data_IF_377130034290
#
_entry.id   IF_377130034290
#
_cell.length_a   1.000
_cell.length_b   1.000
_cell.length_c   1.000
_cell.angle_alpha   90.00
_cell.angle_beta   90.00
_cell.angle_gamma   90.00
#
_symmetry.space_group_name_H-M   'P 1'
#
loop_
_entity.id
_entity.type
_entity.pdbx_description
1 polymer ?
#
# COMPACT_ATOMS: atom_id res chain seq x y z
N UNK A 1 68.43 5.37 -10.74
CA UNK A 1 69.51 6.13 -11.70
C UNK A 1 70.97 5.58 -11.51
N UNK A 2 71.80 5.73 -12.61
CA UNK A 2 72.93 4.67 -13.08
C UNK A 2 74.39 4.96 -11.73
N UNK A 3 74.36 3.36 -11.78
CA UNK A 3 75.39 3.44 -10.42
C UNK A 3 76.90 3.67 -11.22
N UNK A 4 77.21 5.06 -11.07
CA UNK A 4 78.89 5.89 -11.91
C UNK A 4 80.10 4.91 -11.32
N UNK A 5 80.61 3.76 -11.50
CA UNK A 5 81.43 3.40 -11.06
C UNK A 5 83.17 4.21 -11.12
N UNK A 6 82.55 5.04 -10.30
CA UNK A 6 84.50 5.99 -9.82
C UNK A 6 85.60 5.20 -10.04
N UNK A 7 86.23 4.90 -11.07
CA UNK A 7 87.66 4.69 -11.38
C UNK A 7 88.51 5.57 -10.95
N UNK A 8 88.96 5.72 -9.66
CA UNK A 8 90.12 5.85 -8.88
C UNK A 8 91.45 6.06 -9.49
N UNK A 9 92.05 7.07 -10.16
CA UNK A 9 93.26 7.38 -11.21
C UNK A 9 94.27 7.95 -10.27
N UNK A 10 95.37 6.98 -9.81
CA UNK A 10 96.55 7.37 -8.95
C UNK A 10 97.45 8.02 -10.13
N UNK A 11 97.91 9.28 -9.67
CA UNK A 11 98.75 10.03 -10.24
C UNK A 11 100.20 9.42 -9.48
N UNK A 12 101.55 9.74 -10.18
CA UNK A 12 102.48 9.36 -9.79
C UNK A 12 103.41 10.93 -9.92
N UNK A 13 104.09 11.43 -8.47
CA UNK A 13 104.65 12.32 -8.30
C UNK A 13 105.90 11.67 -8.12
N UNK A 14 106.80 12.52 -8.98
CA UNK A 14 107.88 11.98 -9.62
C UNK A 14 109.20 12.26 -8.16
N UNK A 15 110.21 11.44 -8.40
CA UNK A 15 111.17 11.43 -7.54
C UNK A 15 111.99 10.08 -6.97
N UNK A 16 113.29 9.96 -7.74
CA UNK A 16 114.04 8.52 -7.07
C UNK A 16 113.54 7.07 -7.85
N UNK A 17 114.96 6.95 -8.53
CA UNK A 17 115.00 5.99 -9.34
C UNK A 17 115.61 4.44 -8.76
N UNK A 18 115.53 4.46 -7.39
CA UNK A 18 115.58 2.91 -6.55
C UNK A 18 114.44 2.76 -6.12
N UNK A 19 113.33 3.85 -5.78
CA UNK A 19 112.43 3.62 -5.02
C UNK A 19 110.94 3.06 -5.80
N UNK A 20 111.32 2.74 -7.35
CA UNK A 20 110.11 2.58 -8.34
C UNK A 20 109.68 1.28 -8.09
N UNK A 21 110.51 0.05 -8.20
CA UNK A 21 109.90 -1.36 -7.49
C UNK A 21 109.42 -1.72 -6.79
N UNK A 22 109.52 -0.77 -5.66
CA UNK A 22 109.32 -1.34 -4.59
C UNK A 22 107.50 -0.99 -4.11
N UNK A 23 107.58 0.50 -4.65
CA UNK A 23 106.30 1.13 -4.93
C UNK A 23 104.92 -0.09 -6.17
N UNK A 24 105.79 -0.31 -7.31
CA UNK A 24 104.86 -0.89 -8.02
C UNK A 24 104.43 -2.38 -7.80
N UNK A 25 105.60 -3.28 -6.63
CA UNK A 25 105.19 -4.07 -6.08
C UNK A 25 104.42 -4.17 -4.88
N UNK A 26 104.11 -3.09 -4.18
CA UNK A 26 103.08 -2.32 -3.07
C UNK A 26 101.75 -2.18 -3.79
N UNK A 27 101.47 -1.65 -4.86
CA UNK A 27 100.81 -1.56 -6.05
C UNK A 27 100.34 -2.67 -5.95
N UNK A 28 101.15 -3.87 -6.44
CA UNK A 28 100.53 -4.96 -7.34
C UNK A 28 99.92 -6.00 -6.33
N UNK A 29 100.33 -5.64 -5.09
CA UNK A 29 100.34 -6.31 -3.94
C UNK A 29 98.88 -5.72 -3.66
N UNK A 30 98.33 -4.53 -3.23
CA UNK A 30 97.40 -4.18 -2.62
C UNK A 30 96.07 -4.74 -3.86
N UNK A 31 96.61 -4.46 -5.21
CA UNK A 31 95.55 -4.78 -6.14
C UNK A 31 94.98 -6.25 -5.82
N UNK A 32 96.43 -7.58 -5.77
CA UNK A 32 96.13 -8.68 -5.13
C UNK A 32 95.22 -9.13 -4.03
N UNK A 33 95.54 -8.25 -3.12
CA UNK A 33 94.74 -8.18 -2.12
C UNK A 33 93.00 -7.70 -1.83
N UNK A 34 92.87 -6.83 -3.03
CA UNK A 34 91.93 -6.22 -3.41
C UNK A 34 90.97 -6.97 -3.73
N UNK A 35 91.74 -7.82 -4.82
CA UNK A 35 90.71 -8.92 -6.02
C UNK A 35 90.53 -10.55 -5.21
N UNK A 36 91.48 -10.41 -3.71
CA UNK A 36 91.70 -11.94 -2.88
C UNK A 36 92.02 -12.86 -4.01
N UNK A 37 92.98 -12.46 -4.52
CA UNK A 37 94.49 -13.16 -5.20
C UNK A 37 95.13 -13.61 -4.06
N UNK A 38 96.09 -15.33 -4.65
CA UNK A 38 96.92 -15.87 -3.70
C UNK A 38 98.16 -15.01 -3.40
N UNK A 39 98.15 -14.53 -2.19
CA UNK A 39 99.47 -13.82 -1.67
C UNK A 39 100.90 -14.75 -1.93
N UNK A 40 100.86 -16.18 -1.69
CA UNK A 40 101.92 -16.72 -2.00
C UNK A 40 103.31 -16.48 -2.76
N UNK A 41 102.92 -16.17 -3.79
CA UNK A 41 103.46 -15.60 -4.86
C UNK A 41 104.58 -14.36 -4.28
N UNK A 42 103.65 -13.72 -3.51
CA UNK A 42 104.22 -12.39 -3.16
C UNK A 42 105.81 -12.58 -1.75
N UNK A 43 104.92 -14.03 -1.21
CA UNK A 43 105.73 -14.58 -0.19
C UNK A 43 107.04 -14.61 -0.72
N UNK A 44 106.74 -15.78 -0.92
CA UNK A 44 107.79 -16.62 -1.89
C UNK A 44 108.79 -15.25 -2.66
N UNK A 45 108.46 -14.52 -3.29
CA UNK A 45 109.36 -13.40 -3.72
C UNK A 45 110.31 -12.40 -3.02
N UNK A 46 109.93 -11.98 -1.97
CA UNK A 46 109.91 -11.21 -0.82
C UNK A 46 110.66 -12.02 0.20
N UNK A 47 110.74 -13.81 0.57
CA UNK A 47 111.98 -13.88 1.26
C UNK A 47 113.16 -14.70 0.06
N UNK A 48 112.75 -14.80 -1.21
CA UNK A 48 114.17 -14.90 -1.88
C UNK A 48 114.82 -13.58 -2.13
N UNK A 49 114.32 -12.66 -2.11
CA UNK A 49 114.91 -11.20 -2.06
C UNK A 49 115.71 -11.03 -1.38
N UNK A 50 115.19 -11.56 0.58
CA UNK A 50 116.17 -11.39 1.49
C UNK A 50 115.23 -10.24 2.09
N UNK A 51 114.04 -9.82 1.86
CA UNK A 51 113.84 -8.36 2.37
C UNK A 51 112.10 -9.11 2.78
N UNK A 52 112.25 -9.90 3.75
CA UNK A 52 110.68 -9.92 4.27
C UNK A 52 110.25 -8.99 4.86
N UNK A 53 110.79 -7.85 5.77
CA UNK A 53 110.67 -7.14 6.31
C UNK A 53 109.47 -5.53 5.59
N UNK A 54 110.01 -5.56 4.11
CA UNK A 54 109.08 -4.88 3.20
C UNK A 54 107.87 -5.59 2.92
N UNK A 55 107.56 -6.62 2.56
CA UNK A 55 106.35 -7.11 3.04
C UNK A 55 105.40 -7.10 3.67
N UNK A 56 105.92 -7.11 5.23
CA UNK A 56 105.27 -7.04 6.39
C UNK A 56 104.86 -5.55 5.88
N UNK A 57 105.89 -5.06 5.95
CA UNK A 57 105.78 -2.87 6.30
C UNK A 57 104.90 -2.89 5.32
N UNK A 58 104.50 -3.65 3.71
CA UNK A 58 103.35 -2.92 2.63
C UNK A 58 102.50 -3.51 3.50
N UNK A 59 101.86 -4.42 3.78
CA UNK A 59 100.48 -5.37 4.28
C UNK A 59 100.14 -4.44 5.61
N UNK A 60 100.61 -4.27 6.37
CA UNK A 60 100.78 -3.12 7.56
C UNK A 60 100.07 -1.88 6.87
N UNK A 61 100.87 -1.05 6.33
CA UNK A 61 100.44 -0.44 5.22
C UNK A 61 99.04 -0.12 4.34
N UNK A 62 99.07 -1.56 4.40
CA UNK A 62 97.89 -1.36 3.16
C UNK A 62 96.71 -1.40 4.27
N UNK A 63 96.51 -3.01 5.71
CA UNK A 63 95.72 -2.84 6.55
C UNK A 63 95.23 -1.08 7.33
N UNK A 64 96.54 -0.36 7.33
CA UNK A 64 96.27 1.26 7.97
C UNK A 64 95.59 1.94 6.73
N UNK A 65 95.73 2.26 5.31
CA UNK A 65 95.17 2.32 4.52
C UNK A 65 93.80 2.30 4.26
N UNK A 66 93.03 0.36 4.40
CA UNK A 66 92.05 0.79 4.52
C UNK A 66 90.93 0.90 5.85
N UNK A 67 91.62 0.88 7.08
CA UNK A 67 91.15 1.35 8.41
C UNK A 67 90.65 2.72 7.98
N UNK A 68 91.63 3.81 7.40
CA UNK A 68 91.64 4.96 7.33
C UNK A 68 90.63 5.12 6.33
N UNK A 69 90.20 4.63 4.74
CA UNK A 69 89.39 4.50 4.19
C UNK A 69 88.37 4.12 4.78
N UNK A 70 88.10 3.37 6.59
CA UNK A 70 86.66 2.66 6.83
C UNK A 70 86.04 3.85 7.88
N UNK A 71 87.31 4.73 8.64
CA UNK A 71 86.90 5.47 8.99
C UNK A 71 86.28 6.58 8.61
N UNK A 72 87.17 7.41 7.54
CA UNK A 72 86.90 8.27 6.36
C UNK A 72 85.34 7.85 5.71
N UNK A 73 85.11 7.08 5.45
CA UNK A 73 83.88 6.51 5.05
C UNK A 73 82.63 6.88 5.70
N UNK A 74 82.83 6.35 7.15
CA UNK A 74 81.91 6.30 8.37
C UNK A 74 81.68 7.41 9.20
N UNK A 75 83.09 8.65 9.02
CA UNK A 75 82.73 9.44 9.18
C UNK A 75 81.82 10.76 8.63
N UNK A 76 82.35 10.40 6.86
CA UNK A 76 81.39 10.95 6.09
C UNK A 76 79.77 10.69 6.16
N UNK A 77 79.29 9.64 6.93
CA UNK A 77 77.84 8.95 6.84
C UNK A 77 77.21 9.21 7.97
N UNK A 78 77.92 9.25 9.09
CA UNK A 78 77.63 9.54 10.24
C UNK A 78 76.25 10.60 10.98
N UNK A 79 76.46 11.24 10.24
CA UNK A 79 75.59 12.18 10.37
C UNK A 79 74.15 12.09 9.92
N UNK A 80 74.23 11.42 8.85
CA UNK A 80 73.24 10.91 7.82
C UNK A 80 72.47 9.66 8.30
N UNK A 81 73.40 9.01 8.62
CA UNK A 81 72.43 8.07 10.09
C UNK A 81 72.04 8.59 11.18
N UNK A 82 72.74 9.54 11.78
CA UNK A 82 71.72 9.53 13.22
C UNK A 82 70.49 10.54 13.05
N UNK A 83 70.61 11.59 11.61
CA UNK A 83 69.57 11.99 11.08
C UNK A 83 68.48 11.24 10.81
N UNK A 84 68.67 9.71 10.13
CA UNK A 84 67.60 8.96 9.92
C UNK A 84 66.87 8.35 11.11
N UNK A 85 67.99 8.11 12.03
CA UNK A 85 67.64 7.43 13.51
C UNK A 85 66.78 8.61 14.22
N UNK A 86 66.82 9.95 14.06
CA UNK A 86 65.74 10.87 14.73
C UNK A 86 64.89 10.63 14.40
N UNK A 87 65.00 10.98 12.98
CA UNK A 87 63.54 10.92 11.91
C UNK A 87 62.70 9.93 12.27
N UNK A 88 63.40 8.96 12.34
CA UNK A 88 62.28 7.56 12.59
C UNK A 88 61.67 7.50 14.06
N UNK A 89 62.36 8.09 15.39
CA UNK A 89 61.96 8.08 16.54
C UNK A 89 61.11 9.46 16.53
N UNK A 90 60.69 10.44 15.16
CA UNK A 90 59.61 11.55 15.02
C UNK A 90 58.58 10.64 14.95
N UNK A 91 58.61 9.95 13.35
CA UNK A 91 57.75 9.76 13.33
C UNK A 91 56.92 8.53 14.46
N UNK A 92 57.96 7.78 15.07
CA UNK A 92 57.31 6.82 15.87
C UNK A 92 56.41 7.32 17.07
N UNK A 93 56.98 8.92 17.40
CA UNK A 93 56.21 9.76 18.31
C UNK A 93 54.62 10.33 17.47
N UNK A 94 54.66 10.66 16.22
CA UNK A 94 53.64 10.81 15.63
C UNK A 94 52.83 9.57 15.27
N UNK A 95 53.12 8.42 14.97
CA UNK A 95 52.26 7.63 14.90
C UNK A 95 51.28 7.47 16.43
N UNK A 96 52.34 7.29 17.49
CA UNK A 96 51.30 7.07 18.59
C UNK A 96 50.64 8.53 19.17
N UNK A 97 50.80 9.47 18.67
CA UNK A 97 50.46 10.80 18.59
C UNK A 97 48.65 10.54 17.83
N UNK A 98 49.11 10.00 16.88
CA UNK A 98 48.21 9.73 16.02
C UNK A 98 46.93 8.36 16.58
N UNK A 99 47.87 7.91 16.99
CA UNK A 99 46.91 6.33 17.23
C UNK A 99 46.19 6.63 18.63
N UNK A 100 46.61 7.41 19.79
CA UNK A 100 46.00 8.53 20.70
C UNK A 100 44.63 9.16 20.28
N UNK A 101 44.70 10.10 19.75
CA UNK A 101 44.08 10.83 18.40
C UNK A 101 43.02 10.05 18.08
N UNK A 102 42.85 9.00 17.15
CA UNK A 102 41.90 8.33 16.94
C UNK A 102 41.25 7.47 18.00
N UNK A 103 41.77 6.82 18.73
CA UNK A 103 41.07 6.42 19.85
C UNK A 103 40.00 7.04 21.03
N UNK A 104 40.59 8.39 21.22
CA UNK A 104 39.69 9.95 21.60
C UNK A 104 38.64 9.84 20.77
N UNK A 105 38.90 10.02 19.32
CA UNK A 105 37.69 10.19 18.14
C UNK A 105 36.66 8.95 18.21
N UNK A 106 37.34 7.75 18.47
CA UNK A 106 36.24 6.43 18.48
C UNK A 106 35.68 6.44 19.82
N UNK A 107 36.38 7.32 20.86
CA UNK A 107 35.56 6.77 22.09
C UNK A 107 34.49 7.86 22.30
N UNK A 108 34.57 8.84 21.77
CA UNK A 108 33.57 10.07 21.26
C UNK A 108 32.74 9.86 20.18
N UNK A 109 33.10 9.08 19.68
CA UNK A 109 31.88 8.46 18.99
C UNK A 109 31.05 7.73 19.15
N UNK A 110 31.74 6.16 19.78
CA UNK A 110 30.77 5.38 20.99
C UNK A 110 30.01 6.19 21.66
N UNK A 111 30.46 7.03 22.78
CA UNK A 111 29.61 7.95 23.46
C UNK A 111 28.35 8.75 23.28
N UNK A 112 28.30 8.88 21.85
CA UNK A 112 27.29 9.57 21.38
C UNK A 112 26.59 8.49 20.84
N UNK A 113 26.88 7.59 20.05
CA UNK A 113 26.00 6.77 19.32
C UNK A 113 25.77 5.52 20.25
N UNK A 114 26.07 5.59 20.92
CA UNK A 114 25.36 4.40 22.05
C UNK A 114 24.17 4.55 22.38
N UNK A 115 24.23 6.23 23.34
CA UNK A 115 22.85 6.35 23.86
C UNK A 115 21.86 6.81 22.19
N UNK A 116 22.15 7.38 20.97
CA UNK A 116 21.57 7.49 19.84
C UNK A 116 20.80 6.14 19.58
N UNK A 117 21.68 5.15 19.11
CA UNK A 117 20.95 3.63 19.07
C UNK A 117 20.21 3.64 19.88
N UNK A 118 20.21 3.54 21.44
CA UNK A 118 19.01 2.98 22.37
C UNK A 118 17.91 3.85 21.84
N UNK A 119 17.68 5.50 21.75
CA UNK A 119 16.75 6.19 21.45
C UNK A 119 15.98 5.47 20.12
N UNK A 120 16.84 5.30 19.15
CA UNK A 120 16.56 4.91 17.83
C UNK A 120 15.29 3.88 17.85
N UNK A 121 16.26 3.13 18.57
CA UNK A 121 15.42 1.39 19.02
C UNK A 121 13.60 1.41 20.09
N UNK A 122 14.00 2.48 20.94
CA UNK A 122 12.91 2.82 21.49
C UNK A 122 11.93 3.76 20.52
N UNK A 123 11.93 4.07 19.64
CA UNK A 123 11.51 4.75 18.59
C UNK A 123 10.90 3.92 17.74
N UNK A 124 11.58 2.83 17.16
CA UNK A 124 11.07 1.97 16.53
C UNK A 124 9.91 1.22 17.27
N UNK A 125 9.92 0.86 18.59
CA UNK A 125 9.13 0.16 19.34
C UNK A 125 8.01 0.97 19.70
N UNK A 126 8.35 2.52 19.66
CA UNK A 126 7.02 3.45 19.96
C UNK A 126 6.48 3.34 18.50
N UNK A 127 6.94 3.08 17.84
CA UNK A 127 6.29 3.46 16.10
C UNK A 127 5.68 2.43 15.75
N UNK A 128 6.13 0.94 15.95
CA UNK A 128 5.57 -0.52 16.04
C UNK A 128 4.21 -0.41 16.67
N UNK A 129 4.21 0.17 17.83
CA UNK A 129 3.10 0.01 19.14
C UNK A 129 2.11 1.52 18.16
N UNK A 130 2.42 2.34 17.40
CA UNK A 130 1.30 3.32 16.83
C UNK A 130 0.45 2.71 15.50
N UNK A 131 1.40 2.03 14.70
CA UNK A 131 0.87 1.27 13.76
C UNK A 131 0.15 0.09 14.27
N UNK A 132 0.21 -0.49 15.31
CA UNK A 132 -0.77 -1.51 15.88
C UNK A 132 -1.93 -1.33 16.53
N UNK A 133 -2.20 0.51 17.02
CA UNK A 133 -2.97 1.06 17.27
C UNK A 133 -3.60 1.49 16.50
N UNK A 134 -3.20 2.18 15.75
CA UNK A 134 -4.05 2.60 13.92
C UNK A 134 -4.76 1.83 13.10
N UNK A 135 -3.91 0.35 13.07
CA UNK A 135 -4.55 -0.68 12.69
C UNK A 135 -5.84 -1.31 13.41
N UNK A 136 -6.07 -0.91 15.30
CA UNK A 136 -6.88 -1.44 15.78
C UNK A 136 -8.26 -0.66 15.59
N UNK A 137 -7.88 0.76 15.62
CA UNK A 137 -8.87 2.03 15.34
C UNK A 137 -9.34 1.48 14.10
N UNK A 138 -8.85 1.23 12.85
CA UNK A 138 -9.29 1.02 11.73
C UNK A 138 -10.02 0.26 11.89
N UNK A 139 -9.90 -1.07 12.47
CA UNK A 139 -10.64 -2.29 12.67
C UNK A 139 -12.17 -1.65 13.82
N UNK A 140 -11.81 -1.30 14.88
CA UNK A 140 -12.85 -0.52 15.69
C UNK A 140 -13.98 -0.06 14.99
N UNK A 141 -13.52 0.95 13.82
CA UNK A 141 -14.41 1.71 13.00
C UNK A 141 -15.09 1.08 11.92
N UNK A 142 -14.32 0.24 11.19
CA UNK A 142 -15.06 -1.05 10.59
C UNK A 142 -15.99 -1.61 11.12
N UNK A 143 -15.77 -2.12 12.53
CA UNK A 143 -16.99 -2.73 13.69
C UNK A 143 -18.19 -1.96 13.81
N UNK A 144 -17.64 -0.66 14.32
CA UNK A 144 -18.88 0.12 14.41
C UNK A 144 -19.92 0.58 13.09
N UNK A 145 -19.27 0.53 12.00
CA UNK A 145 -20.34 0.39 10.29
C UNK A 145 -20.66 -0.97 10.50
N UNK A 146 -20.00 -1.79 10.84
CA UNK A 146 -21.01 -3.26 10.46
C UNK A 146 -22.13 -3.20 11.76
N UNK A 147 -21.97 -2.96 12.86
CA UNK A 147 -23.00 -3.18 14.45
C UNK A 147 -24.02 -2.13 13.59
N UNK A 148 -23.87 -0.74 13.21
CA UNK A 148 -24.77 0.19 12.57
C UNK A 148 -25.52 -0.48 11.39
N UNK A 149 -25.25 -0.71 10.45
CA UNK A 149 -25.76 -1.29 9.17
C UNK A 149 -26.22 -2.89 9.76
N UNK A 150 -26.05 -3.53 10.67
CA UNK A 150 -26.97 -4.56 11.49
C UNK A 150 -28.33 -4.16 12.34
N UNK A 151 -27.90 -2.92 12.94
CA UNK A 151 -29.07 -2.26 13.72
C UNK A 151 -30.14 -1.48 12.60
N UNK A 152 -29.76 -1.05 11.65
CA UNK A 152 -30.56 -0.70 10.42
C UNK A 152 -31.76 -1.60 10.10
N UNK A 153 -30.62 -2.62 9.61
CA UNK A 153 -31.23 -3.92 8.94
C UNK A 153 -32.30 -4.72 9.73
N UNK A 154 -32.28 -4.82 11.10
CA UNK A 154 -33.21 -5.11 12.12
C UNK A 154 -34.10 -4.02 12.32
N UNK A 155 -33.88 -3.02 12.33
CA UNK A 155 -34.92 -1.92 12.39
C UNK A 155 -36.15 -2.32 11.03
N UNK A 156 -35.22 -2.60 9.74
CA UNK A 156 -36.18 -2.39 8.68
C UNK A 156 -37.42 -3.55 8.72
N UNK A 157 -36.40 -4.59 8.92
CA UNK A 157 -37.11 -5.99 9.30
C UNK A 157 -38.42 -5.84 10.33
N UNK A 158 -38.12 -5.18 11.64
CA UNK A 158 -38.96 -5.17 12.32
C UNK A 158 -40.18 -4.00 12.20
N UNK A 159 -39.92 -2.88 11.15
CA UNK A 159 -40.77 -1.98 10.73
C UNK A 159 -41.46 -2.45 9.16
N UNK A 160 -40.92 -4.14 8.57
CA UNK A 160 -41.67 -4.41 7.72
C UNK A 160 -41.14 -3.64 6.15
N UNK A 161 -40.48 -2.61 6.18
CA UNK A 161 -39.45 -2.40 5.39
C UNK A 161 -38.85 -3.92 4.21
N UNK A 162 -39.33 -4.68 3.83
CA UNK A 162 -38.05 -5.66 3.74
C UNK A 162 -36.98 -5.37 2.44
N UNK A 163 -37.59 -4.67 1.97
CA UNK A 163 -36.55 -4.23 0.94
C UNK A 163 -35.15 -3.33 1.14
N UNK A 164 -35.46 -2.26 2.21
CA UNK A 164 -34.31 -1.50 2.67
C UNK A 164 -33.73 -2.59 3.66
N UNK A 165 -34.42 -3.80 3.82
CA UNK A 165 -33.81 -4.78 4.98
C UNK A 165 -32.65 -5.70 4.13
N UNK A 166 -33.26 -5.65 2.70
CA UNK A 166 -32.47 -6.80 1.92
C UNK A 166 -30.84 -6.00 1.48
N UNK A 167 -31.48 -5.08 0.94
CA UNK A 167 -30.37 -3.90 0.77
C UNK A 167 -29.18 -3.51 1.87
N UNK A 168 -29.77 -3.42 3.19
CA UNK A 168 -28.84 -3.44 4.03
C UNK A 168 -27.69 -4.51 4.14
N UNK A 169 -28.23 -5.51 4.22
CA UNK A 169 -28.09 -7.19 4.34
C UNK A 169 -26.99 -6.95 3.21
N UNK A 170 -27.45 -6.87 1.48
CA UNK A 170 -26.31 -6.53 0.67
C UNK A 170 -25.18 -5.77 0.60
N UNK A 171 -25.60 -4.67 1.08
CA UNK A 171 -24.31 -3.77 1.67
C UNK A 171 -23.44 -4.27 3.00
N UNK A 172 -23.94 -5.24 3.61
CA UNK A 172 -22.94 -5.78 4.82
C UNK A 172 -22.66 -7.10 4.27
N UNK A 173 -22.90 -7.64 2.55
CA UNK A 173 -22.32 -9.13 2.49
C UNK A 173 -21.10 -8.22 1.10
N UNK A 174 -21.41 -7.15 0.57
CA UNK A 174 -20.24 -6.56 -0.41
C UNK A 174 -19.31 -5.78 0.17
N UNK A 175 -19.82 -4.92 1.53
CA UNK A 175 -18.76 -3.48 1.42
C UNK A 175 -17.72 -4.01 2.60
N UNK A 176 -18.21 -5.50 3.34
CA UNK A 176 -17.86 -5.50 5.21
C UNK A 176 -17.26 -7.18 5.21
N UNK A 177 -17.78 -8.23 4.54
CA UNK A 177 -17.14 -9.41 4.74
C UNK A 177 -16.33 -9.48 4.28
N UNK A 178 -15.69 -8.58 3.57
CA UNK A 178 -13.91 -8.46 2.80
C UNK A 178 -13.03 -7.99 3.48
N UNK A 179 -14.06 -6.91 4.54
CA UNK A 179 -12.73 -6.14 5.45
C UNK A 179 -13.23 -6.11 7.06
N UNK A 180 -13.92 -7.38 7.16
CA UNK A 180 -13.96 -7.85 8.37
C UNK A 180 -12.90 -9.13 8.87
N UNK A 181 -11.45 -8.84 9.94
CA UNK A 181 -11.11 -8.98 10.62
C UNK A 181 -11.00 -10.54 11.01
N UNK A 182 -12.36 -10.34 11.99
CA UNK A 182 -13.22 -11.28 12.72
C UNK A 182 -13.64 -12.90 12.01
N UNK A 183 -12.88 -13.78 11.77
CA UNK A 183 -13.32 -15.09 11.29
C UNK A 183 -14.61 -15.20 12.25
N UNK A 184 -14.82 -15.14 13.40
CA UNK A 184 -15.54 -14.94 14.12
C UNK A 184 -17.22 -14.28 13.83
N UNK A 185 -16.81 -12.99 13.57
CA UNK A 185 -17.97 -12.42 13.44
C UNK A 185 -18.62 -12.74 11.58
N UNK A 186 -17.34 -12.74 10.88
CA UNK A 186 -17.42 -13.35 9.54
C UNK A 186 -18.75 -14.58 9.44
N UNK A 187 -18.00 -15.26 9.83
CA UNK A 187 -18.88 -17.07 9.96
C UNK A 187 -20.17 -16.72 11.10
N UNK A 188 -20.50 -16.04 11.59
CA UNK A 188 -21.63 -15.63 12.01
C UNK A 188 -22.52 -14.41 10.94
N UNK A 189 -21.82 -13.64 10.28
CA UNK A 189 -22.77 -13.15 9.32
C UNK A 189 -22.78 -14.28 8.04
N UNK A 190 -22.10 -14.98 7.64
CA UNK A 190 -22.51 -15.57 7.06
C UNK A 190 -23.73 -16.65 6.73
N UNK A 191 -23.42 -17.09 7.91
CA UNK A 191 -24.54 -18.07 8.36
C UNK A 191 -26.02 -17.36 8.11
N UNK A 192 -25.79 -16.47 9.24
CA UNK A 192 -27.33 -15.33 9.47
C UNK A 192 -27.88 -14.41 8.32
N UNK A 193 -26.86 -14.04 7.30
CA UNK A 193 -27.81 -13.35 6.34
C UNK A 193 -28.33 -14.16 5.19
N UNK A 194 -28.10 -15.53 5.20
CA UNK A 194 -28.99 -16.38 4.19
C UNK A 194 -30.29 -17.14 5.26
N UNK A 195 -30.39 -16.69 6.35
CA UNK A 195 -31.20 -16.98 7.14
C UNK A 195 -32.56 -16.00 7.39
N UNK A 196 -31.66 -14.60 7.16
CA UNK A 196 -32.69 -13.71 7.18
C UNK A 196 -33.03 -13.23 6.06
N UNK A 197 -32.59 -13.63 4.71
CA UNK A 197 -33.07 -14.13 3.22
C UNK A 197 -33.92 -14.64 3.08
N UNK A 198 -33.95 -16.23 4.12
CA UNK A 198 -34.94 -17.12 3.95
C UNK A 198 -36.54 -16.36 4.79
N UNK A 199 -35.91 -15.85 6.00
CA UNK A 199 -37.09 -15.26 6.40
C UNK A 199 -38.15 -14.15 5.89
N UNK A 200 -37.64 -12.99 5.03
CA UNK A 200 -38.30 -12.11 4.22
C UNK A 200 -38.67 -12.86 3.13
N UNK A 201 -38.55 -13.92 2.55
CA UNK A 201 -39.49 -14.81 1.96
C UNK A 201 -40.23 -14.79 2.40
N UNK A 202 -40.15 -15.98 3.18
CA UNK A 202 -41.58 -16.34 3.53
C UNK A 202 -42.44 -15.55 4.40
N UNK A 203 -41.96 -14.26 4.72
CA UNK A 203 -43.14 -13.16 5.26
C UNK A 203 -43.44 -12.57 3.75
N UNK A 204 -43.03 -12.57 3.18
CA UNK A 204 -43.38 -11.87 1.75
C UNK A 204 -44.67 -12.69 1.21
N UNK A 205 -43.69 -14.06 1.55
CA UNK A 205 -45.20 -15.30 0.51
C UNK A 205 -46.25 -14.97 1.26
N UNK A 206 -46.19 -14.90 2.69
CA UNK A 206 -47.09 -14.89 3.59
C UNK A 206 -48.27 -13.49 3.05
N UNK A 207 -47.65 -12.47 3.38
CA UNK A 207 -48.26 -11.47 2.74
C UNK A 207 -49.43 -11.38 1.87
N UNK A 208 -48.02 -11.98 0.62
CA UNK A 208 -48.98 -11.65 -0.98
C UNK A 208 -49.97 -12.49 -0.78
N UNK A 209 -49.94 -14.04 -0.08
CA UNK A 209 -50.87 -14.73 -0.26
C UNK A 209 -52.08 -14.50 0.65
N UNK A 210 -52.19 -13.64 1.78
CA UNK A 210 -53.78 -13.31 2.24
C UNK A 210 -53.71 -11.79 1.49
N UNK A 211 -52.94 -11.46 0.65
CA UNK A 211 -53.48 -10.23 -0.36
C UNK A 211 -54.45 -11.05 -1.45
N UNK A 212 -53.91 -11.94 -1.65
CA UNK A 212 -54.48 -13.01 -3.13
C UNK A 212 -55.82 -13.38 -1.69
N UNK A 213 -56.19 -13.65 -1.15
CA UNK A 213 -57.63 -13.95 -0.56
C UNK A 213 -58.32 -12.47 -0.40
N UNK A 214 -57.54 -11.97 0.32
CA UNK A 214 -58.56 -10.39 -0.08
C UNK A 214 -58.66 -9.89 -1.18
N UNK A 215 -58.48 -9.61 -2.35
CA UNK A 215 -58.34 -9.48 -3.72
C UNK A 215 -59.13 -10.12 -4.29
N UNK A 216 -59.00 -11.21 -4.01
CA UNK A 216 -60.42 -12.25 -4.38
C UNK A 216 -61.87 -12.30 -3.67
N UNK A 217 -61.55 -11.90 -2.76
CA UNK A 217 -63.13 -11.76 -1.99
C UNK A 217 -63.47 -10.00 -2.87
N UNK A 218 -62.65 -9.18 -2.57
CA UNK A 218 -63.24 -7.79 -3.03
C UNK A 218 -63.56 -8.01 -4.55
N UNK A 219 -62.64 -8.20 -5.92
CA UNK A 219 -63.25 -8.54 -6.90
C UNK A 219 -64.51 -9.37 -7.08
N UNK A 220 -64.90 -10.86 -6.13
CA UNK A 220 -66.42 -11.02 -6.34
C UNK A 220 -67.28 -10.14 -5.80
N UNK A 221 -67.28 -8.94 -4.70
CA UNK A 221 -68.19 -8.79 -4.71
C UNK A 221 -67.90 -7.05 -5.16
N UNK A 222 -67.21 -6.81 -5.79
CA UNK A 222 -67.41 -5.82 -7.29
C UNK A 222 -68.02 -6.46 -8.50
N UNK A 223 -67.69 -7.71 -8.73
CA UNK A 223 -68.56 -8.58 -9.81
C UNK A 223 -69.98 -8.85 -9.53
N UNK A 224 -70.21 -8.76 -8.16
CA UNK A 224 -71.58 -8.62 -7.86
C UNK A 224 -72.35 -7.41 -8.06
N UNK A 225 -71.58 -6.27 -7.64
CA UNK A 225 -71.99 -4.85 -7.73
C UNK A 225 -72.20 -4.04 -9.26
N UNK A 226 -71.03 -4.63 -10.33
CA UNK A 226 -71.46 -4.72 -11.53
C UNK A 226 -72.49 -5.08 -12.44
N UNK A 227 -72.71 -6.54 -12.36
CA UNK A 227 -74.07 -7.08 -12.49
C UNK A 227 -75.44 -6.60 -12.17
N UNK A 228 -75.06 -5.90 -10.41
CA UNK A 228 -76.42 -5.23 -10.19
C UNK A 228 -76.44 -4.02 -10.75
N UNK A 229 -75.75 -2.88 -11.25
CA UNK A 229 -75.42 -1.76 -11.79
C UNK A 229 -76.06 -2.34 -13.10
N UNK A 230 -75.12 -3.34 -13.62
CA UNK A 230 -75.87 -3.41 -15.11
C UNK A 230 -77.40 -4.28 -15.15
N UNK A 231 -77.70 -4.71 -14.24
CA UNK A 231 -78.85 -5.16 -13.99
C UNK A 231 -80.26 -4.11 -14.21
N UNK A 232 -79.88 -3.31 -13.30
CA UNK A 232 -80.80 -1.76 -13.02
C UNK A 232 -80.63 -0.95 -13.92
N UNK A 233 -79.71 -0.82 -14.88
CA UNK A 233 -79.18 -0.07 -16.19
C UNK A 233 -80.61 -0.78 -16.87
N UNK A 234 -80.45 -1.98 -17.35
CA UNK A 234 -81.18 -3.10 -18.30
C UNK A 234 -82.93 -2.57 -17.74
N UNK A 235 -83.39 -2.95 -16.57
CA UNK A 235 -84.66 -2.76 -15.68
C UNK A 235 -84.78 -1.04 -16.35
N UNK A 236 -84.40 -0.40 -15.97
CA UNK A 236 -84.58 1.13 -16.50
C UNK A 236 -84.69 1.32 -17.93
N UNK A 237 -83.74 0.50 -18.47
CA UNK A 237 -83.92 0.41 -19.90
C UNK A 237 -85.12 0.05 -20.63
N UNK A 238 -85.67 -0.91 -20.00
CA UNK A 238 -86.62 -1.64 -20.32
C UNK A 238 -87.90 -0.63 -19.85
N UNK A 239 -88.25 -0.56 -18.54
CA UNK A 239 -89.17 0.43 -18.05
C UNK A 239 -89.62 1.54 -18.91
N UNK A 240 -88.83 2.33 -19.46
CA UNK A 240 -88.35 3.26 -20.47
C UNK A 240 -89.00 2.42 -21.96
N UNK A 241 -88.97 1.60 -22.49
CA UNK A 241 -89.54 0.95 -24.09
C UNK A 241 -90.58 0.56 -23.11
N UNK A 242 -91.16 0.15 -21.97
CA UNK A 242 -92.53 -0.78 -21.83
C UNK A 242 -93.33 1.06 -21.75
N UNK A 243 -92.95 1.79 -21.10
CA UNK A 243 -93.16 3.57 -21.23
C UNK A 243 -93.45 3.88 -22.08
N UNK A 244 -93.04 3.63 -23.30
CA UNK A 244 -93.04 4.36 -24.94
C UNK A 244 -93.14 3.29 -25.76
N UNK A 245 -93.98 2.65 -25.53
CA UNK A 245 -94.75 1.42 -26.27
C UNK A 245 -96.00 1.86 -25.76
N UNK A 246 -96.60 2.02 -24.25
CA UNK A 246 -97.85 2.28 -23.82
C UNK A 246 -98.25 3.83 -24.72
N UNK A 247 -97.30 4.94 -24.70
CA UNK A 247 -97.63 5.83 -25.06
C UNK A 247 -98.00 5.67 -26.54
N UNK A 248 -97.25 4.97 -27.76
CA UNK A 248 -97.46 4.39 -28.77
C UNK A 248 -99.28 3.76 -29.31
N UNK A 249 -99.37 2.93 -28.01
CA UNK A 249 -100.87 2.14 -28.37
C UNK A 249 -102.07 3.11 -27.80
N UNK A 250 -101.40 4.24 -27.15
CA UNK A 250 -102.68 5.29 -26.49
C UNK A 250 -102.36 6.18 -27.59
N UNK A 251 -101.51 6.37 -28.47
CA UNK A 251 -101.40 6.92 -29.49
C UNK A 251 -102.20 6.41 -30.61
N UNK A 252 -102.07 5.27 -30.70
CA UNK A 252 -102.75 3.90 -32.06
C UNK A 252 -104.16 4.07 -31.39
N UNK A 253 -104.84 4.52 -30.50
CA UNK A 253 -105.74 4.25 -30.25
C UNK A 253 -106.95 6.33 -30.14
N UNK A 254 -106.28 6.94 -30.86
CA UNK A 254 -106.22 7.82 -31.26
C UNK A 254 -106.34 8.33 -33.14
N UNK A 255 -107.08 7.81 -34.08
CA UNK A 255 -107.50 8.48 -35.13
C UNK A 255 -108.32 9.36 -34.78
N UNK A 256 -107.64 10.66 -34.92
CA UNK A 256 -107.75 11.82 -35.11
C UNK A 256 -107.03 12.88 -34.39
N UNK A 257 -106.57 13.79 -35.06
CA UNK A 257 -105.71 14.86 -34.76
C UNK A 257 -103.99 14.56 -34.83
N UNK A 258 -102.97 14.73 -35.59
CA UNK A 258 -101.93 15.32 -35.36
C UNK A 258 -101.81 16.55 -35.32
N UNK A 259 -101.27 17.37 -34.08
CA UNK A 259 -101.31 18.27 -33.65
C UNK A 259 -99.96 18.38 -33.51
N UNK A 260 -99.05 18.29 -34.35
CA UNK A 260 -97.21 19.05 -33.86
C UNK A 260 -96.87 19.98 -32.79
N UNK A 261 -97.32 19.27 -31.50
CA UNK A 261 -96.51 20.32 -30.31
C UNK A 261 -95.11 20.12 -30.29
N UNK A 262 -94.54 20.94 -30.73
CA UNK A 262 -93.49 21.18 -30.65
C UNK A 262 -93.20 21.50 -29.05
N UNK A 263 -92.84 20.54 -28.38
CA UNK A 263 -92.50 21.14 -26.74
C UNK A 263 -91.42 21.87 -26.93
N UNK A 264 -91.59 23.31 -26.74
CA UNK A 264 -90.69 24.33 -26.88
C UNK A 264 -89.56 23.59 -25.34
N UNK A 265 -88.08 23.39 -25.62
CA UNK A 265 -87.41 23.14 -24.29
C UNK A 265 -87.27 24.21 -23.46
N UNK A 266 -87.50 24.36 -22.52
CA UNK A 266 -87.96 24.79 -21.40
C UNK A 266 -86.15 24.84 -21.07
N UNK A 267 -85.11 25.86 -21.49
CA UNK A 267 -84.27 26.60 -21.19
C UNK A 267 -84.16 26.76 -19.71
N UNK A 268 -84.62 26.07 -18.92
CA UNK A 268 -83.81 26.25 -17.27
C UNK A 268 -82.33 26.53 -17.22
N UNK A 269 -81.76 27.34 -18.13
CA UNK A 269 -80.46 27.63 -17.73
C UNK A 269 -80.44 28.50 -16.64
N UNK A 270 -80.23 27.90 -14.99
CA UNK A 270 -79.93 28.56 -14.02
C UNK A 270 -78.95 28.83 -13.81
N UNK A 271 -78.14 29.31 -14.61
CA UNK A 271 -76.72 30.09 -14.40
C UNK A 271 -77.08 31.46 -13.72
N UNK A 272 -76.85 31.59 -12.71
CA UNK A 272 -76.69 32.86 -11.87
C UNK A 272 -76.55 32.67 -10.46
N UNK A 273 -75.17 32.30 -10.52
CA UNK A 273 -73.93 33.54 -9.67
C UNK A 273 -74.35 32.60 -7.56
N UNK A 274 -74.11 31.94 -7.26
CA UNK A 274 -73.68 31.48 -6.06
C UNK A 274 -72.10 31.55 -5.88
N UNK A 275 -71.61 32.54 -5.55
CA UNK A 275 -70.07 32.52 -5.11
C UNK A 275 -70.03 31.82 -3.54
N UNK A 276 -69.90 30.71 -3.67
CA UNK A 276 -70.12 29.95 -2.17
C UNK A 276 -68.90 28.79 -2.42
N UNK A 277 -67.93 29.21 -2.20
CA UNK A 277 -66.79 28.43 -1.75
C UNK A 277 -67.46 26.80 -0.77
N UNK A 278 -68.02 26.21 -1.74
CA UNK A 278 -67.58 24.50 -0.79
C UNK A 278 -66.85 23.58 -2.55
N UNK A 279 -65.97 23.73 -3.18
CA UNK A 279 -65.20 22.58 -3.38
C UNK A 279 -64.34 22.06 -2.40
N UNK A 280 -65.64 21.22 -1.95
CA UNK A 280 -64.56 19.97 -1.34
C UNK A 280 -64.14 19.44 -1.93
N UNK A 281 -63.02 19.36 -2.44
CA UNK A 281 -61.54 18.92 -3.15
C UNK A 281 -61.40 17.98 -1.85
N UNK A 282 -62.27 16.74 -2.60
CA UNK A 282 -61.76 15.33 -2.04
C UNK A 282 -60.28 15.16 -2.51
N UNK A 283 -59.62 15.29 -0.86
CA UNK A 283 -58.27 15.14 -1.37
C UNK A 283 -57.50 14.54 -2.23
N UNK A 284 -56.79 14.73 -3.24
CA UNK A 284 -56.19 14.27 -3.98
C UNK A 284 -54.77 14.07 -3.10
N UNK A 285 -54.32 13.95 -2.35
CA UNK A 285 -53.36 14.33 -1.71
C UNK A 285 -53.09 12.98 -0.75
N UNK A 286 -53.59 11.58 -1.12
CA UNK A 286 -52.88 10.50 0.04
C UNK A 286 -52.97 9.12 -0.86
N UNK A 287 -52.43 8.21 -1.89
CA UNK A 287 -51.87 7.63 -2.58
C UNK A 287 -52.96 6.96 -3.37
N UNK A 288 -52.32 7.44 -4.65
CA UNK A 288 -53.23 5.59 -5.61
C UNK A 288 -54.43 5.08 -5.74
N UNK A 289 -55.35 5.75 -5.21
CA UNK A 289 -56.77 5.29 -5.39
C UNK A 289 -57.60 5.47 -6.66
N UNK A 290 -56.38 4.81 -7.46
CA UNK A 290 -57.15 5.02 -8.96
C UNK A 290 -58.64 4.42 -9.03
N UNK A 291 -59.89 4.98 -10.18
CA UNK A 291 -60.89 4.85 -10.57
C UNK A 291 -61.64 3.21 -9.99
N UNK A 292 -60.63 2.32 -9.40
CA UNK A 292 -60.95 0.90 -9.19
C UNK A 292 -60.44 0.66 -7.89
N UNK A 293 -60.74 0.81 -6.47
CA UNK A 293 -60.44 0.43 -5.28
C UNK A 293 -59.29 -0.67 -5.31
N UNK A 294 -58.53 -1.17 -6.25
CA UNK A 294 -57.13 -1.65 -6.25
C UNK A 294 -55.96 -1.52 -5.41
N UNK A 295 -55.32 -2.01 -4.33
CA UNK A 295 -54.35 -1.48 -3.93
C UNK A 295 -53.28 -2.50 -4.64
N UNK A 296 -52.41 -2.52 -5.43
CA UNK A 296 -51.51 -3.18 -6.22
C UNK A 296 -50.64 -3.39 -5.47
N UNK A 297 -49.92 -2.37 -4.42
CA UNK A 297 -48.80 -2.16 -3.77
C UNK A 297 -48.26 -3.63 -3.32
N UNK A 298 -48.88 -4.62 -2.77
CA UNK A 298 -48.73 -5.89 -2.39
C UNK A 298 -48.08 -6.22 -3.76
N UNK A 299 -48.26 -6.51 -4.74
CA UNK A 299 -48.20 -7.14 -5.89
C UNK A 299 -46.70 -6.93 -5.95
N UNK A 300 -47.14 -5.26 -6.70
CA UNK A 300 -45.15 -4.44 -6.75
C UNK A 300 -44.58 -4.74 -5.74
N UNK A 301 -44.26 -4.99 -4.46
CA UNK A 301 -43.27 -5.13 -3.75
C UNK A 301 -43.14 -6.23 -3.72
N UNK A 302 -44.13 -7.49 -3.63
CA UNK A 302 -43.89 -8.63 -3.74
C UNK A 302 -42.92 -9.09 -5.07
N UNK A 303 -43.18 -9.10 -5.84
CA UNK A 303 -42.14 -9.21 -7.42
C UNK A 303 -40.90 -8.26 -7.30
N UNK A 304 -41.17 -6.97 -6.56
CA UNK A 304 -39.12 -6.58 -6.60
C UNK A 304 -38.57 -7.28 -5.57
N UNK A 305 -39.24 -7.74 -4.63
CA UNK A 305 -38.62 -8.48 -3.38
C UNK A 305 -38.00 -9.51 -3.97
N UNK A 306 -39.03 -10.74 -4.48
CA UNK A 306 -38.51 -11.96 -5.05
C UNK A 306 -37.45 -11.55 -5.92
N UNK A 307 -37.94 -10.54 -7.36
CA UNK A 307 -36.62 -9.95 -8.30
C UNK A 307 -35.33 -9.76 -7.16
N UNK A 308 -35.08 -8.62 -6.30
CA UNK A 308 -34.23 -8.68 -6.08
C UNK A 308 -33.42 -9.97 -4.76
N UNK A 309 -33.95 -10.84 -4.43
CA UNK A 309 -34.05 -12.38 -4.00
C UNK A 309 -33.33 -13.33 -4.85
N UNK A 310 -33.34 -13.17 -6.85
CA UNK A 310 -32.96 -14.09 -7.47
C UNK A 310 -33.85 -14.57 -7.62
N UNK A 311 -35.24 -15.00 -7.22
CA UNK A 311 -36.14 -15.98 -7.02
C UNK A 311 -37.78 -15.52 -7.90
N UNK A 312 -37.22 -14.80 -9.01
CA UNK A 312 -38.48 -14.68 -9.85
C UNK A 312 -39.55 -15.84 -10.70
N UNK A 313 -38.65 -16.95 -11.53
CA UNK A 313 -38.67 -17.85 -12.00
C UNK A 313 -39.57 -18.67 -10.91
N UNK A 314 -39.13 -18.82 -9.74
CA UNK A 314 -40.08 -19.64 -8.50
C UNK A 314 -41.23 -18.69 -8.30
N UNK A 315 -41.73 -17.34 -8.27
CA UNK A 315 -42.69 -16.71 -7.83
C UNK A 315 -43.70 -16.71 -9.06
N UNK A 316 -43.00 -16.62 -10.29
CA UNK A 316 -44.32 -16.52 -11.68
C UNK A 316 -44.47 -18.15 -12.07
N UNK A 317 -44.00 -19.02 -11.29
CA UNK A 317 -44.45 -20.41 -11.11
C UNK A 317 -45.26 -20.79 -10.14
N UNK A 318 -45.42 -20.16 -9.01
CA UNK A 318 -46.11 -20.42 -7.79
C UNK A 318 -47.58 -19.60 -7.71
N UNK A 319 -47.50 -18.52 -8.14
CA UNK A 319 -48.50 -17.61 -8.41
C UNK A 319 -48.97 -16.68 -9.49
#
# INVERSE_FOLDING_TARGET
MHSTKLRRKVVPANGDLDNSADKQDQLLLSVAICNGEDLGSFVRKAFASGKPETLLHNLRHFSRSKESEIEEFCKAHYQDFNLAVDDLRSLLSDVDSLKSSLSDSNSKLQSVAGPLLTVLDSYIEVQTVSRNVNLALTLIVSCIKLMELCSRANHHLTSGNFYMALKCVDMIESELLDKTPSSTLKRMLEKKIPEIRLNIERKVSKEFGDWLVEIRVVSRNLGQLEIGQASAARQREEDLRIKQRQAEEQSRLSVRDCVYALQEEDDDDGINGGIGDDVKDVDTSGSGRGLLGFDLTPLYRAYHIHQTLGLEDRFKKYF
#
